data_IF_193336656608
#
_entry.id   IF_193336656608
#
_cell.length_a   1.000
_cell.length_b   1.000
_cell.length_c   1.000
_cell.angle_alpha   90.00
_cell.angle_beta   90.00
_cell.angle_gamma   90.00
#
_symmetry.space_group_name_H-M   'P 1'
#
loop_
_entity.id
_entity.type
_entity.pdbx_description
1 polymer ?
#
# COMPACT_ATOMS: atom_id res chain seq x y z
N UNK A 1 -5.60 -5.42 6.17
CA UNK A 1 -5.06 -7.19 5.60
C UNK A 1 -5.38 -7.38 4.83
N UNK A 2 -6.65 -7.83 4.70
CA UNK A 2 -7.81 -7.92 3.74
C UNK A 2 -7.64 -8.00 2.32
N UNK A 3 -7.44 -6.61 2.03
CA UNK A 3 -7.41 -5.84 0.36
C UNK A 3 -6.02 -6.27 0.36
N UNK A 4 -4.90 -6.50 1.20
CA UNK A 4 -3.91 -6.52 0.53
C UNK A 4 -3.43 -8.11 0.21
N UNK A 5 -4.31 -9.31 1.51
CA UNK A 5 -4.23 -10.58 0.99
C UNK A 5 -5.11 -11.03 -0.12
N UNK A 6 -5.94 -10.36 -0.66
CA UNK A 6 -6.26 -10.41 -1.93
C UNK A 6 -5.47 -10.35 -3.12
N UNK A 7 -4.77 -9.09 -2.75
CA UNK A 7 -3.50 -9.12 -3.89
C UNK A 7 -2.38 -9.94 -3.97
N UNK A 8 -2.56 -10.62 -2.87
CA UNK A 8 -1.20 -11.75 -2.62
C UNK A 8 -2.10 -12.99 -3.44
N UNK A 9 -3.04 -13.23 -2.81
CA UNK A 9 -3.61 -14.78 -4.06
C UNK A 9 -4.00 -14.29 -5.18
N UNK A 10 -4.19 -12.96 -6.15
CA UNK A 10 -4.40 -12.68 -7.01
C UNK A 10 -2.87 -13.62 -7.83
N UNK A 11 -1.70 -12.46 -6.96
CA UNK A 11 -0.30 -13.02 -7.75
C UNK A 11 -0.38 -14.69 -7.61
N UNK A 12 -0.24 -15.40 -6.41
CA UNK A 12 -0.41 -16.36 -6.46
C UNK A 12 -1.37 -17.42 -7.56
N UNK A 13 -2.13 -17.00 -8.20
CA UNK A 13 -3.08 -17.40 -8.77
C UNK A 13 -2.28 -16.91 -10.30
N UNK A 14 -1.94 -15.96 -10.22
CA UNK A 14 -1.13 -15.73 -12.00
C UNK A 14 0.05 -16.73 -12.18
N UNK A 15 0.67 -16.87 -11.11
CA UNK A 15 2.05 -18.11 -11.18
C UNK A 15 1.55 -19.36 -10.90
N UNK A 16 -0.03 -19.84 -11.07
CA UNK A 16 0.25 -21.23 -10.54
C UNK A 16 1.01 -21.95 -9.44
N UNK A 17 1.16 -21.08 -8.18
CA UNK A 17 1.97 -21.15 -7.30
C UNK A 17 1.18 -20.97 -6.24
N UNK A 18 0.93 -21.33 -4.95
CA UNK A 18 0.72 -21.17 -3.63
C UNK A 18 1.89 -21.51 -2.60
N UNK A 19 1.69 -20.05 -2.64
CA UNK A 19 2.86 -20.13 -1.08
C UNK A 19 2.78 -20.50 0.01
N UNK A 20 3.61 -21.22 0.62
CA UNK A 20 3.19 -21.19 2.56
C UNK A 20 2.96 -20.11 3.45
N UNK A 21 2.12 -20.37 4.76
CA UNK A 21 1.92 -19.54 5.56
C UNK A 21 2.85 -18.46 5.32
N UNK A 22 3.71 -18.98 6.05
CA UNK A 22 5.07 -17.91 6.45
C UNK A 22 5.77 -17.56 5.18
N UNK A 23 5.62 -17.26 4.22
CA UNK A 23 6.15 -16.62 3.19
C UNK A 23 4.77 -16.25 2.93
N UNK A 24 3.56 -15.84 3.01
CA UNK A 24 2.54 -15.23 2.80
C UNK A 24 2.38 -13.94 4.04
N UNK A 25 2.52 -14.95 5.20
CA UNK A 25 2.66 -13.39 6.80
C UNK A 25 3.77 -12.53 6.31
N UNK A 26 4.89 -13.30 5.99
CA UNK A 26 5.87 -11.99 5.68
C UNK A 26 5.66 -10.86 5.04
N UNK A 27 5.18 -11.66 3.65
CA UNK A 27 4.67 -10.81 2.50
C UNK A 27 3.78 -9.97 2.88
N UNK A 28 3.02 -10.01 4.12
CA UNK A 28 1.82 -9.33 3.71
C UNK A 28 2.58 -8.19 5.34
N UNK A 29 3.22 -8.78 6.23
CA UNK A 29 3.62 -8.05 7.10
C UNK A 29 4.95 -6.66 6.49
N UNK A 30 5.43 -7.27 5.35
CA UNK A 30 6.04 -6.25 4.79
C UNK A 30 5.48 -5.10 4.11
N UNK A 31 4.63 -5.46 3.32
CA UNK A 31 3.73 -4.33 2.79
C UNK A 31 2.95 -3.52 3.64
N UNK A 32 2.51 -3.94 5.07
CA UNK A 32 1.71 -3.31 6.11
C UNK A 32 2.90 -2.19 6.77
N UNK A 33 4.23 -2.63 6.98
CA UNK A 33 4.89 -2.03 7.72
C UNK A 33 5.57 -0.69 6.62
N UNK A 34 5.59 -0.94 5.57
CA UNK A 34 6.47 -0.04 4.79
C UNK A 34 4.72 1.17 4.02
N UNK A 35 3.85 0.44 4.32
CA UNK A 35 2.37 1.41 4.09
C UNK A 35 2.74 2.60 5.43
N UNK A 36 2.61 1.85 6.36
CA UNK A 36 2.08 2.36 7.52
C UNK A 36 3.62 3.55 7.93
N UNK A 37 4.46 3.30 7.64
CA UNK A 37 5.99 4.05 7.48
C UNK A 37 5.52 5.50 6.29
N UNK A 38 5.19 5.08 5.51
CA UNK A 38 4.81 5.88 4.20
C UNK A 38 3.82 6.76 4.87
N UNK A 39 3.08 6.57 5.84
CA UNK A 39 1.65 7.38 6.38
C UNK A 39 2.54 8.16 7.11
N UNK A 40 3.18 7.55 8.44
CA UNK A 40 4.06 8.09 9.56
C UNK A 40 4.60 9.30 8.99
N UNK A 41 5.39 9.21 8.13
CA UNK A 41 7.00 9.83 7.76
C UNK A 41 5.85 10.75 7.29
N UNK A 42 4.92 10.88 6.17
CA UNK A 42 3.94 12.36 5.55
C UNK A 42 3.32 12.55 7.05
N UNK A 43 3.14 12.01 7.99
CA UNK A 43 2.33 12.28 9.03
C UNK A 43 3.21 13.84 10.18
N UNK A 44 4.37 13.15 10.35
CA UNK A 44 5.46 14.06 10.92
C UNK A 44 6.32 15.03 10.21
N UNK A 45 5.72 15.03 8.64
CA UNK A 45 6.19 16.33 7.95
C UNK A 45 5.31 17.11 8.40
N UNK A 46 4.00 17.26 8.03
CA UNK A 46 2.69 17.86 8.61
C UNK A 46 1.96 18.09 9.50
N UNK A 47 2.95 19.07 10.33
CA UNK A 47 2.39 19.19 12.26
C UNK A 47 0.64 19.58 12.11
N UNK A 48 -0.11 19.79 11.15
CA UNK A 48 -1.52 20.29 11.68
C UNK A 48 -2.54 18.81 11.05
N UNK A 49 -1.58 17.78 10.59
CA UNK A 49 -2.36 16.57 10.09
C UNK A 49 -2.88 15.46 10.98
N UNK A 50 -4.05 14.89 11.00
CA UNK A 50 -4.12 13.48 11.54
C UNK A 50 -3.55 12.66 11.46
N UNK A 51 -3.27 11.42 11.43
CA UNK A 51 -2.89 10.12 10.86
C UNK A 51 -3.81 9.97 9.45
N UNK A 52 -5.16 10.47 9.62
CA UNK A 52 -6.14 9.58 8.70
C UNK A 52 -6.10 11.13 8.06
N UNK A 53 -5.60 12.24 7.33
CA UNK A 53 -5.34 13.04 6.82
C UNK A 53 -4.12 12.83 6.02
N UNK A 54 -2.85 12.52 6.63
CA UNK A 54 -1.71 12.05 5.98
C UNK A 54 -2.25 10.91 5.36
N UNK A 55 -2.77 9.47 5.40
CA UNK A 55 -2.93 8.53 4.92
C UNK A 55 -4.06 8.81 3.74
N UNK A 56 -5.19 9.65 3.66
CA UNK A 56 -5.89 9.62 2.67
C UNK A 56 -5.03 10.95 1.61
N UNK A 57 -4.49 11.86 1.78
CA UNK A 57 -3.33 12.37 0.64
C UNK A 57 -2.35 11.64 0.10
N UNK A 58 -1.75 10.94 0.92
CA UNK A 58 -0.71 10.00 0.34
C UNK A 58 -0.94 9.26 -0.31
N UNK A 59 -2.32 8.38 -0.33
CA UNK A 59 -3.18 7.63 -1.55
C UNK A 59 -3.63 8.61 -2.60
N UNK A 60 -4.20 9.47 -2.45
CA UNK A 60 -4.69 10.20 -3.58
C UNK A 60 -3.22 10.58 -4.04
N UNK A 61 -1.90 11.33 -3.36
CA UNK A 61 -1.01 11.60 -4.39
C UNK A 61 -0.40 10.39 -5.18
N UNK A 62 -0.53 9.14 -4.95
CA UNK A 62 -0.28 7.96 -5.86
C UNK A 62 -1.05 7.75 -7.21
N UNK A 63 -2.22 8.13 -6.58
CA UNK A 63 -3.37 8.14 -7.40
C UNK A 63 -3.28 9.47 -8.92
N UNK A 64 -3.24 10.40 -8.34
CA UNK A 64 -2.86 12.06 -9.28
C UNK A 64 -1.57 11.87 -9.96
N UNK A 65 -0.70 11.07 -9.61
CA UNK A 65 1.13 10.72 -10.19
C UNK A 65 0.49 9.70 -11.46
N UNK A 66 0.02 8.81 -11.17
CA UNK A 66 -0.86 7.54 -12.14
C UNK A 66 -0.96 8.64 -12.80
N UNK A 67 -2.28 9.18 -13.19
CA UNK A 67 -2.94 9.67 -13.84
C UNK A 67 -2.28 10.60 -14.41
N UNK A 68 -1.51 11.52 -14.31
CA UNK A 68 -1.02 12.49 -14.95
C UNK A 68 0.67 12.01 -15.67
N UNK A 69 1.01 10.35 -15.37
CA UNK A 69 2.17 10.07 -16.43
C UNK A 69 1.20 9.42 -16.86
N UNK A 70 0.11 8.79 -17.36
CA UNK A 70 -0.72 8.61 -17.96
C UNK A 70 -1.15 9.69 -19.14
N UNK A 71 -1.22 10.47 -18.67
CA UNK A 71 -1.96 11.85 -19.79
C UNK A 71 -3.45 11.50 -19.20
N UNK A 72 -3.54 11.31 -18.58
CA UNK A 72 -5.57 11.11 -18.12
C UNK A 72 -5.74 12.59 -17.79
N UNK A 73 -5.21 13.53 -17.15
CA UNK A 73 -5.23 14.68 -16.34
C UNK A 73 -3.82 15.74 -16.85
#
# INVERSE_FOLDING_TARGET
>A
GGVVMSYLEWVENLQWYIWDEEETRRRLETIMINNFAKVYDRWQKEKQWTMRDAAIVTALERIYKAMKLRGWI
#
